data_IF_297636859666
#
_entry.id   IF_297636859666
#
_cell.length_a   1.000
_cell.length_b   1.000
_cell.length_c   1.000
_cell.angle_alpha   90.00
_cell.angle_beta   90.00
_cell.angle_gamma   90.00
#
_symmetry.space_group_name_H-M   'P 1'
#
loop_
_entity.id
_entity.type
_entity.pdbx_description
1 polymer ?
#
# COMPACT_ATOMS: atom_id res chain seq x y z
N UNK A 1 -22.89 11.26 29.25
CA UNK A 1 -22.46 11.24 27.78
C UNK A 1 -22.08 9.87 27.45
N UNK A 2 -20.57 9.54 28.36
CA UNK A 2 -20.10 8.19 27.69
C UNK A 2 -20.82 6.62 27.44
N UNK A 3 -21.92 6.89 28.21
CA UNK A 3 -23.27 5.53 29.04
C UNK A 3 -23.39 5.72 27.61
N UNK A 4 -24.22 6.55 26.99
CA UNK A 4 -24.72 7.19 25.85
C UNK A 4 -24.42 6.83 24.60
N UNK A 5 -23.28 7.06 24.37
CA UNK A 5 -22.36 7.01 23.51
C UNK A 5 -22.37 5.43 23.27
N UNK A 6 -21.54 4.72 23.98
CA UNK A 6 -21.72 3.74 24.15
C UNK A 6 -23.15 2.41 23.67
N UNK A 7 -24.13 2.68 24.06
CA UNK A 7 -25.81 2.47 23.75
C UNK A 7 -25.84 2.38 22.44
N UNK A 8 -25.55 3.72 22.04
CA UNK A 8 -25.68 4.37 20.34
C UNK A 8 -25.13 3.54 19.66
N UNK A 9 -23.86 3.35 19.85
CA UNK A 9 -22.49 2.64 19.46
C UNK A 9 -23.56 0.54 18.86
N UNK A 10 -24.26 0.27 20.34
CA UNK A 10 -24.24 -0.98 19.98
C UNK A 10 -25.81 -1.23 19.39
N UNK A 11 -26.81 0.21 18.89
CA UNK A 11 -27.47 0.31 18.31
C UNK A 11 -26.69 0.59 16.40
N UNK A 12 -25.83 0.47 16.54
CA UNK A 12 -25.25 0.91 15.26
C UNK A 12 -25.35 2.14 15.03
N UNK A 13 -25.48 3.06 15.41
CA UNK A 13 -25.28 4.32 15.54
C UNK A 13 -23.82 4.84 15.71
N UNK A 14 -22.75 5.27 15.04
CA UNK A 14 -21.63 5.79 15.13
C UNK A 14 -21.05 7.39 15.61
N UNK A 15 -20.35 8.23 16.10
CA UNK A 15 -20.06 9.95 16.54
C UNK A 15 -19.68 9.79 15.05
N UNK A 16 -20.15 10.92 14.64
CA UNK A 16 -19.53 11.58 13.34
C UNK A 16 -19.05 12.76 13.56
N UNK A 17 -19.09 13.90 14.36
CA UNK A 17 -18.62 14.81 14.92
C UNK A 17 -18.75 15.38 16.33
N UNK A 18 -17.80 15.59 16.63
CA UNK A 18 -17.95 16.32 18.28
C UNK A 18 -17.41 17.56 18.27
N UNK A 19 -17.83 18.59 19.21
CA UNK A 19 -17.00 20.18 19.67
C UNK A 19 -17.71 20.69 20.28
N UNK A 20 -17.30 20.74 21.31
CA UNK A 20 -17.20 21.60 22.01
C UNK A 20 -17.32 23.14 22.44
N UNK A 21 -18.42 23.85 23.12
CA UNK A 21 -18.22 25.12 23.12
C UNK A 21 -18.44 25.92 24.48
N UNK A 22 -18.54 26.91 25.03
CA UNK A 22 -18.57 27.36 26.00
C UNK A 22 -19.68 28.25 26.29
N UNK A 23 -20.99 27.91 26.81
CA UNK A 23 -22.59 28.51 26.79
C UNK A 23 -22.94 28.74 28.45
N UNK A 24 -23.14 29.88 28.54
CA UNK A 24 -22.96 30.09 30.31
C UNK A 24 -22.13 30.12 31.25
N UNK A 25 -20.74 29.85 30.91
CA UNK A 25 -19.62 29.49 31.69
C UNK A 25 -19.59 27.90 31.75
N UNK A 26 -20.27 27.25 31.26
CA UNK A 26 -20.51 25.80 31.06
C UNK A 26 -20.02 25.31 29.74
N UNK A 27 -19.06 24.26 29.65
CA UNK A 27 -18.77 23.49 28.50
C UNK A 27 -19.77 22.61 27.91
N UNK A 28 -20.55 22.89 26.66
CA UNK A 28 -21.36 21.96 26.34
C UNK A 28 -21.15 21.60 25.14
N UNK A 29 -20.91 20.19 24.76
CA UNK A 29 -20.60 19.22 23.35
C UNK A 29 -21.84 19.28 22.23
N UNK A 30 -21.37 19.67 21.18
CA UNK A 30 -22.71 19.06 20.11
C UNK A 30 -22.12 18.10 19.58
N UNK A 31 -22.71 16.88 19.57
CA UNK A 31 -22.51 15.86 18.72
C UNK A 31 -23.31 14.89 17.26
N UNK A 32 -23.25 14.87 16.69
CA UNK A 32 -23.54 14.37 15.30
C UNK A 32 -23.30 12.49 14.96
N UNK A 33 -24.50 11.95 15.06
CA UNK A 33 -24.48 10.70 14.80
C UNK A 33 -24.83 10.67 13.14
N UNK A 34 -23.68 9.29 13.05
CA UNK A 34 -24.37 8.90 11.60
C UNK A 34 -24.30 6.92 11.75
N UNK A 35 -25.63 6.38 11.39
CA UNK A 35 -25.55 5.30 11.50
C UNK A 35 -24.78 4.66 10.11
N UNK A 36 -24.12 3.37 10.94
CA UNK A 36 -23.46 2.35 9.98
C UNK A 36 -23.78 1.61 9.60
N UNK A 37 -24.09 0.61 8.73
CA UNK A 37 -24.33 -0.74 7.46
C UNK A 37 -24.05 -1.90 8.72
N UNK A 38 -22.67 -1.26 8.96
CA UNK A 38 -21.16 -2.51 9.57
C UNK A 38 -20.97 -2.36 10.69
N UNK A 39 -21.13 -3.25 11.81
CA UNK A 39 -20.87 -3.32 13.48
C UNK A 39 -19.42 -2.58 12.99
N UNK A 40 -18.85 -1.24 13.57
CA UNK A 40 -17.51 -0.55 13.67
C UNK A 40 -17.64 0.12 15.36
N UNK A 41 -16.51 -0.41 15.51
CA UNK A 41 -16.10 0.29 16.78
C UNK A 41 -15.49 1.91 16.86
N UNK A 42 -15.87 2.59 17.85
CA UNK A 42 -15.38 3.94 18.02
C UNK A 42 -14.56 3.70 19.33
N UNK A 43 -13.71 4.91 18.77
CA UNK A 43 -12.65 5.95 20.10
C UNK A 43 -13.27 6.99 20.05
N UNK A 44 -13.58 7.64 21.71
CA UNK A 44 -14.54 9.13 21.67
C UNK A 44 -13.43 9.60 22.40
N UNK A 45 -12.78 10.94 22.72
CA UNK A 45 -11.75 11.53 23.53
C UNK A 45 -12.14 12.95 23.52
N UNK A 46 -12.30 13.20 24.64
CA UNK A 46 -12.75 14.64 24.82
C UNK A 46 -11.35 15.48 25.70
N UNK A 47 -11.53 16.59 25.46
CA UNK A 47 -10.66 17.79 26.75
C UNK A 47 -8.86 17.09 26.47
N UNK A 48 -8.79 16.74 25.21
CA UNK A 48 -7.58 16.29 25.29
C UNK A 48 -6.39 17.95 24.86
N UNK A 49 -5.11 17.71 25.71
CA UNK A 49 -4.20 18.54 25.52
C UNK A 49 -3.44 18.39 24.38
N UNK A 50 -2.69 19.38 23.32
CA UNK A 50 -1.87 18.91 22.46
C UNK A 50 -1.09 17.45 22.35
N UNK A 51 -0.18 17.11 23.41
CA UNK A 51 0.65 16.53 23.46
C UNK A 51 -0.41 14.78 23.90
N UNK A 52 -1.62 15.08 24.74
CA UNK A 52 -2.13 13.89 24.63
C UNK A 52 -2.80 13.53 23.35
N UNK A 53 -3.40 14.75 22.33
CA UNK A 53 -3.82 14.47 20.82
C UNK A 53 -2.39 13.62 20.06
N UNK A 54 -1.09 14.23 20.02
CA UNK A 54 -0.46 13.81 19.49
C UNK A 54 -0.30 11.97 19.97
N UNK A 55 -0.06 11.72 21.21
CA UNK A 55 -0.08 10.44 21.66
C UNK A 55 -0.89 9.41 21.11
N UNK A 56 -2.01 9.70 21.35
CA UNK A 56 -3.26 9.47 20.83
C UNK A 56 -3.19 9.18 19.68
N UNK A 57 -3.16 10.23 18.78
CA UNK A 57 -2.75 9.78 17.13
C UNK A 57 -1.89 8.73 16.47
N UNK A 58 -1.15 8.70 17.90
CA UNK A 58 0.16 7.64 17.38
C UNK A 58 -0.42 6.47 17.97
N UNK A 59 -1.35 6.05 19.12
CA UNK A 59 -1.79 5.01 19.43
C UNK A 59 -3.25 4.48 18.44
N UNK A 60 -3.87 5.47 17.70
CA UNK A 60 -4.69 5.21 16.81
C UNK A 60 -4.19 4.82 15.90
N UNK A 61 -2.96 4.91 15.11
CA UNK A 61 -2.55 5.01 13.59
C UNK A 61 -1.93 3.33 14.04
N UNK A 62 -1.31 3.34 15.18
CA UNK A 62 -1.01 1.23 15.98
C UNK A 62 -2.22 0.69 15.46
N UNK A 63 -3.02 1.20 15.81
CA UNK A 63 -4.50 0.61 16.40
C UNK A 63 -5.07 0.08 15.26
N UNK A 64 -5.05 0.50 14.07
CA UNK A 64 -5.94 0.84 13.13
C UNK A 64 -7.00 1.56 12.92
N UNK A 65 -7.15 2.85 13.86
CA UNK A 65 -8.25 3.48 13.63
C UNK A 65 -8.46 4.89 12.80
N UNK A 66 -9.17 5.12 11.73
CA UNK A 66 -9.52 6.16 11.26
C UNK A 66 -10.02 7.19 11.81
N UNK A 67 -8.99 8.63 12.18
CA UNK A 67 -9.65 9.91 12.50
C UNK A 67 -10.77 10.14 11.58
N UNK A 68 -11.73 10.62 12.07
CA UNK A 68 -12.88 11.22 11.78
C UNK A 68 -13.17 12.46 11.72
N UNK A 69 -13.03 13.04 13.13
CA UNK A 69 -12.99 14.33 13.34
C UNK A 69 -12.45 14.68 14.89
N UNK A 70 -11.36 15.79 14.36
CA UNK A 70 -10.96 16.32 15.26
C UNK A 70 -11.53 18.18 15.83
N UNK A 71 -12.09 18.24 16.51
CA UNK A 71 -12.32 20.04 16.57
C UNK A 71 -11.53 20.27 18.09
N UNK A 72 -11.48 21.55 17.48
CA UNK A 72 -10.47 22.19 18.93
C UNK A 72 -11.33 23.49 19.28
N UNK A 73 -11.46 23.56 20.76
CA UNK A 73 -12.20 24.62 21.52
C UNK A 73 -11.67 24.75 22.34
N UNK A 74 -12.09 26.23 23.12
CA UNK A 74 -11.47 27.20 23.78
C UNK A 74 -12.61 26.74 25.14
N UNK A 75 -12.21 26.34 25.99
CA UNK A 75 -12.61 25.86 27.14
C UNK A 75 -12.62 27.04 28.67
N UNK A 76 -13.28 27.16 29.90
CA UNK A 76 -13.83 27.85 30.77
C UNK A 76 -12.10 28.58 31.21
N UNK A 77 -10.71 27.60 30.87
CA UNK A 77 -9.44 27.91 31.92
C UNK A 77 -8.65 28.69 30.71
N UNK A 78 -9.40 29.04 29.52
CA UNK A 78 -8.16 30.03 28.52
C UNK A 78 -7.54 29.29 27.13
N UNK A 79 -7.12 27.62 28.35
CA UNK A 79 -6.50 26.53 27.29
C UNK A 79 -7.53 25.99 26.51
N UNK A 80 -6.60 25.72 25.16
CA UNK A 80 -6.96 25.16 23.70
C UNK A 80 -7.53 23.65 24.66
N UNK A 81 -8.87 22.92 24.20
CA UNK A 81 -8.55 21.59 24.00
C UNK A 81 -9.07 20.94 23.09
N UNK A 82 -9.32 20.07 22.65
CA UNK A 82 -9.24 19.36 21.71
C UNK A 82 -10.20 17.67 22.12
N UNK A 83 -11.53 17.68 20.75
CA UNK A 83 -12.22 16.49 21.33
C UNK A 83 -11.89 16.07 19.93
N UNK A 84 -12.11 14.55 19.74
CA UNK A 84 -11.74 13.69 18.60
C UNK A 84 -12.10 12.57 18.74
N UNK A 85 -12.55 11.59 17.24
CA UNK A 85 -13.01 10.20 16.98
C UNK A 85 -12.50 9.91 15.99
N UNK A 86 -12.29 8.79 16.65
CA UNK A 86 -11.47 7.58 15.14
C UNK A 86 -12.83 6.65 15.41
N UNK A 87 -12.91 6.02 14.01
CA UNK A 87 -13.44 4.81 13.76
C UNK A 87 -12.71 3.89 13.40
N UNK A 88 -12.86 2.19 13.91
CA UNK A 88 -11.85 1.45 13.51
C UNK A 88 -12.22 1.02 11.91
N UNK A 89 -11.24 0.88 11.32
CA UNK A 89 -10.87 0.40 9.62
C UNK A 89 -10.24 -0.66 9.70
N UNK A 90 -11.17 -1.38 8.53
CA UNK A 90 -10.50 -2.82 8.34
C UNK A 90 -9.71 -2.44 6.26
N UNK A 91 -9.73 -1.26 6.31
CA UNK A 91 -9.11 -0.85 5.06
C UNK A 91 -7.92 -1.18 4.71
N UNK A 92 -7.03 -1.68 3.95
CA UNK A 92 -5.96 -2.20 3.69
C UNK A 92 -4.96 -1.17 3.61
N UNK A 93 -5.49 -0.21 2.95
CA UNK A 93 -4.79 0.95 2.32
C UNK A 93 -5.04 2.04 3.53
N UNK A 94 -4.47 1.56 4.72
CA UNK A 94 -4.97 2.55 6.09
C UNK A 94 -3.15 3.80 5.90
N UNK A 95 -3.16 4.70 5.61
CA UNK A 95 -2.11 5.88 5.78
C UNK A 95 -3.14 6.91 5.94
N UNK A 96 -2.65 7.84 7.17
CA UNK A 96 -3.26 9.33 7.15
C UNK A 96 -1.87 10.03 7.60
N UNK A 97 -1.82 11.21 7.68
CA UNK A 97 -0.58 12.41 8.34
C UNK A 97 -1.51 13.35 9.23
N UNK A 98 -1.41 13.17 9.94
CA UNK A 98 -1.96 14.49 11.28
C UNK A 98 -0.53 15.76 10.94
N UNK A 99 -1.25 16.72 10.76
CA UNK A 99 0.06 17.84 11.19
C UNK A 99 -0.97 18.85 11.94
N UNK A 100 0.26 19.23 13.05
CA UNK A 100 -0.70 20.06 14.02
C UNK A 100 0.42 21.20 13.69
N UNK A 101 0.50 22.56 13.40
CA UNK A 101 0.94 22.89 13.07
C UNK A 101 0.71 24.84 12.29
N UNK A 102 1.14 25.74 12.09
CA UNK A 102 1.04 27.18 11.94
C UNK A 102 0.17 26.90 10.91
N UNK A 103 -0.75 28.08 10.08
CA UNK A 103 -1.44 27.43 8.98
C UNK A 103 -1.02 27.97 7.45
N UNK A 104 0.55 28.71 7.64
CA UNK A 104 0.79 28.53 6.18
C UNK A 104 1.85 27.29 5.87
N UNK A 105 1.85 26.64 7.38
CA UNK A 105 2.84 25.21 7.11
C UNK A 105 1.61 24.42 6.65
N UNK A 106 0.26 24.59 7.09
CA UNK A 106 -0.45 23.06 6.61
C UNK A 106 -0.87 23.50 5.44
N UNK A 107 -0.26 24.77 4.45
CA UNK A 107 -1.35 25.16 3.36
C UNK A 107 0.50 24.62 2.34
N UNK A 108 1.66 24.67 2.82
CA UNK A 108 2.78 24.34 2.44
C UNK A 108 3.00 22.93 2.43
N UNK A 109 2.38 22.10 3.64
CA UNK A 109 2.14 20.50 3.79
C UNK A 109 0.98 20.02 2.32
N UNK A 110 0.12 20.44 2.38
CA UNK A 110 -0.95 20.46 1.37
C UNK A 110 -0.78 20.37 -0.36
N UNK A 111 0.61 21.19 -0.42
CA UNK A 111 0.98 20.99 -2.02
C UNK A 111 1.69 19.59 -1.58
N UNK A 112 2.44 19.21 -0.70
CA UNK A 112 3.72 17.99 -0.63
C UNK A 112 2.86 16.94 -0.53
N UNK A 113 1.62 17.21 0.29
CA UNK A 113 0.96 15.73 0.17
C UNK A 113 -0.07 15.31 -0.30
N UNK A 114 -0.61 16.42 -1.82
CA UNK A 114 -1.08 16.30 -2.59
C UNK A 114 -0.30 15.59 -3.49
N UNK A 115 0.76 15.91 -3.99
CA UNK A 115 2.11 15.55 -4.96
C UNK A 115 1.85 13.89 -4.83
N UNK A 116 1.67 13.33 -3.47
CA UNK A 116 2.09 12.05 -2.83
C UNK A 116 0.40 11.49 -2.80
N UNK A 117 -0.34 11.70 -3.86
CA UNK A 117 -1.28 11.49 -3.89
C UNK A 117 -2.36 11.08 -2.34
N UNK A 118 -2.18 12.17 -1.20
CA UNK A 118 -3.02 12.26 -0.20
C UNK A 118 -4.24 13.60 -0.61
N UNK A 119 -5.04 13.25 0.35
CA UNK A 119 -6.27 14.50 -0.06
C UNK A 119 -6.63 14.84 1.72
N UNK A 120 -6.91 16.28 1.62
CA UNK A 120 -7.54 16.46 2.95
C UNK A 120 -8.27 16.32 3.60
N UNK A 121 -8.91 15.42 4.58
CA UNK A 121 -9.65 14.61 4.59
C UNK A 121 -10.31 15.55 5.82
N UNK A 122 -9.71 16.09 6.79
CA UNK A 122 -10.12 17.75 7.99
C UNK A 122 -9.25 18.32 7.75
N UNK A 123 -9.43 19.22 7.83
CA UNK A 123 -8.59 20.95 8.39
C UNK A 123 -9.22 21.59 9.17
N UNK A 124 -9.12 21.86 10.18
CA UNK A 124 -9.56 22.62 11.14
C UNK A 124 -8.42 23.72 11.71
N UNK A 125 -9.51 24.75 11.76
CA UNK A 125 -8.17 26.30 12.09
C UNK A 125 -8.69 26.13 13.46
N UNK A 126 -7.70 27.37 14.38
CA UNK A 126 -7.90 27.79 15.53
C UNK A 126 -6.69 28.65 15.92
N UNK A 127 -7.35 29.55 16.77
CA UNK A 127 -6.37 30.30 17.19
C UNK A 127 -5.62 30.00 18.91
N UNK A 128 -4.50 30.28 19.11
CA UNK A 128 -3.86 29.49 20.13
C UNK A 128 -2.89 30.78 20.17
N UNK A 129 -3.10 31.52 21.72
CA UNK A 129 -2.06 32.72 21.89
C UNK A 129 -1.76 33.62 21.30
N UNK A 130 -2.69 34.05 20.49
CA UNK A 130 -2.48 35.26 19.56
C UNK A 130 -1.95 34.73 17.95
N UNK A 131 -1.54 33.52 17.47
CA UNK A 131 -1.03 32.43 16.70
C UNK A 131 -2.67 31.86 15.82
N UNK A 132 -2.35 31.53 14.99
CA UNK A 132 -3.14 30.72 13.85
C UNK A 132 -2.55 29.50 13.83
N UNK A 133 -3.27 28.48 14.09
CA UNK A 133 -2.58 27.16 13.92
C UNK A 133 -3.94 26.28 13.06
N UNK A 134 -3.90 25.07 12.49
CA UNK A 134 -4.30 24.47 11.62
C UNK A 134 -3.92 22.68 12.32
N UNK A 135 -4.63 22.02 12.33
CA UNK A 135 -5.21 20.53 11.86
C UNK A 135 -5.48 19.91 10.98
N UNK A 136 -4.33 19.42 10.29
CA UNK A 136 -4.70 19.15 8.87
C UNK A 136 -4.90 17.30 8.79
N UNK A 137 -5.67 16.59 8.51
CA UNK A 137 -5.19 15.23 8.32
C UNK A 137 -5.52 15.02 6.80
N UNK A 138 -4.65 14.35 6.24
CA UNK A 138 -4.15 13.96 4.74
C UNK A 138 -4.44 12.61 4.98
N UNK A 139 -5.51 12.12 3.58
CA UNK A 139 -5.88 10.70 3.81
C UNK A 139 -5.49 10.21 2.83
N UNK A 140 -4.32 8.90 2.20
CA UNK A 140 -3.85 8.36 1.38
C UNK A 140 -5.31 7.54 0.39
N UNK A 141 -5.49 8.24 -0.85
CA UNK A 141 -6.31 7.90 -1.79
C UNK A 141 -6.02 6.43 -2.38
N UNK A 142 -7.03 5.96 -2.89
CA UNK A 142 -6.76 4.30 -3.11
C UNK A 142 -6.81 4.58 -5.06
N UNK A 143 -7.66 5.71 -5.53
CA UNK A 143 -8.01 6.22 -6.56
C UNK A 143 -7.22 7.45 -7.30
N UNK A 144 -6.81 7.82 -6.38
CA UNK A 144 -6.74 9.19 -6.36
C UNK A 144 -8.18 10.07 -6.40
N UNK A 145 -8.44 10.96 -5.59
CA UNK A 145 -9.60 12.28 -5.54
C UNK A 145 -9.25 13.60 -5.35
N UNK A 146 -10.01 13.73 -6.56
CA UNK A 146 -10.19 15.24 -6.68
C UNK A 146 -10.43 16.12 -5.26
N UNK A 147 -9.93 16.96 -4.56
CA UNK A 147 -9.93 17.91 -3.72
C UNK A 147 -9.46 19.49 -3.80
N UNK A 148 -10.14 20.48 -3.17
CA UNK A 148 -9.54 21.85 -2.91
C UNK A 148 -9.60 21.87 -1.19
N UNK A 149 -8.93 22.95 -0.95
CA UNK A 149 -8.86 23.34 -0.10
C UNK A 149 -9.19 25.04 -0.25
N UNK A 150 -10.06 25.80 0.34
CA UNK A 150 -10.19 26.99 -0.11
C UNK A 150 -10.98 27.98 0.88
N UNK A 151 -10.38 28.87 0.70
CA UNK A 151 -10.32 29.81 2.08
C UNK A 151 -10.85 31.34 1.62
N UNK A 152 -12.27 31.84 2.33
CA UNK A 152 -13.16 33.36 2.00
C UNK A 152 -13.17 33.69 3.09
N UNK A 153 -13.97 35.03 2.80
CA UNK A 153 -14.87 35.55 3.97
C UNK A 153 -16.50 35.58 3.70
N UNK A 154 -16.64 35.47 2.15
CA UNK A 154 -17.98 35.44 1.83
C UNK A 154 -18.30 33.44 1.03
N UNK A 155 -19.03 33.09 1.87
CA UNK A 155 -19.60 31.62 1.70
C UNK A 155 -20.34 31.47 0.22
N UNK A 156 -21.07 32.80 -0.09
CA UNK A 156 -21.78 32.74 -1.08
C UNK A 156 -20.92 32.96 -2.13
N UNK A 157 -19.37 33.38 -2.69
CA UNK A 157 -18.99 33.70 -3.48
C UNK A 157 -18.42 32.38 -3.87
N UNK A 158 -17.85 31.69 -2.39
CA UNK A 158 -17.04 30.61 -2.56
C UNK A 158 -18.17 29.41 -2.79
N UNK A 159 -19.57 29.28 -2.70
CA UNK A 159 -20.30 27.98 -3.54
C UNK A 159 -20.51 28.69 -4.95
N UNK A 160 -20.94 29.90 -5.23
CA UNK A 160 -20.66 30.35 -6.70
C UNK A 160 -19.71 29.51 -7.12
N UNK A 161 -18.81 29.78 -7.29
CA UNK A 161 -17.82 29.72 -7.83
C UNK A 161 -17.41 28.17 -8.04
N UNK A 162 -17.80 27.83 -7.20
CA UNK A 162 -17.68 26.00 -7.08
C UNK A 162 -19.15 25.36 -8.07
N UNK A 163 -20.12 25.85 -7.69
CA UNK A 163 -21.44 25.71 -8.92
C UNK A 163 -21.37 24.83 -9.84
N UNK A 164 -20.27 24.93 -10.83
CA UNK A 164 -20.27 24.25 -12.22
C UNK A 164 -19.09 23.14 -11.54
N UNK A 165 -18.37 22.59 -10.65
CA UNK A 165 -17.82 21.64 -10.42
C UNK A 165 -18.29 20.83 -9.82
N UNK A 166 -17.80 19.29 -9.79
CA UNK A 166 -18.74 18.01 -9.37
C UNK A 166 -18.51 18.09 -7.90
N UNK A 167 -17.71 18.99 -7.39
CA UNK A 167 -16.88 18.40 -5.92
C UNK A 167 -18.75 19.35 -5.10
N UNK A 168 -18.04 18.65 -3.72
CA UNK A 168 -18.90 18.48 -2.74
C UNK A 168 -18.55 18.96 -1.07
N UNK A 169 -19.08 20.08 -0.81
CA UNK A 169 -18.29 20.14 0.70
C UNK A 169 -18.20 19.11 1.49
N UNK A 170 -16.86 18.75 1.82
CA UNK A 170 -16.56 17.83 2.97
C UNK A 170 -16.40 18.04 4.28
N UNK A 171 -15.81 19.24 4.33
CA UNK A 171 -15.82 19.98 5.73
C UNK A 171 -15.65 20.93 5.48
N UNK A 172 -16.40 21.94 6.83
CA UNK A 172 -15.93 23.38 6.69
C UNK A 172 -15.35 23.80 8.52
N UNK A 173 -14.34 24.49 7.93
CA UNK A 173 -13.56 25.16 9.51
C UNK A 173 -13.74 26.93 9.28
N UNK A 174 -13.90 26.99 10.28
CA UNK A 174 -13.83 28.73 10.68
C UNK A 174 -13.33 29.74 12.14
N UNK A 175 -12.72 30.39 11.60
CA UNK A 175 -11.72 31.10 12.64
C UNK A 175 -11.61 32.64 12.36
N UNK A 176 -11.25 33.47 13.01
CA UNK A 176 -11.63 35.03 13.42
C UNK A 176 -10.30 35.39 13.30
N UNK A 177 -9.97 35.58 12.16
CA UNK A 177 -8.28 36.58 11.94
C UNK A 177 -7.23 37.25 13.32
N UNK A 178 -6.50 37.01 13.66
CA UNK A 178 -5.81 37.54 14.71
C UNK A 178 -5.96 39.10 14.38
N UNK A 179 -5.42 39.42 13.48
CA UNK A 179 -4.89 40.75 12.84
C UNK A 179 -6.12 41.87 12.90
N UNK A 180 -7.22 41.00 11.63
CA UNK A 180 -8.63 42.05 11.68
C UNK A 180 -9.55 41.46 12.62
N UNK A 181 -10.02 40.49 13.15
CA UNK A 181 -10.91 39.82 13.54
C UNK A 181 -11.78 39.43 12.65
N UNK A 182 -11.60 39.10 11.19
CA UNK A 182 -12.95 38.85 10.39
C UNK A 182 -12.68 37.81 10.83
N UNK A 183 -14.12 37.11 10.46
CA UNK A 183 -14.22 35.77 10.15
C UNK A 183 -13.45 35.31 8.70
N UNK A 184 -12.49 34.22 8.67
CA UNK A 184 -12.51 33.24 7.50
C UNK A 184 -12.99 31.64 7.65
N UNK A 185 -13.54 31.61 6.75
CA UNK A 185 -13.70 30.10 6.35
C UNK A 185 -12.93 29.61 5.54
N UNK A 186 -12.98 28.12 6.16
CA UNK A 186 -11.85 27.21 4.97
C UNK A 186 -12.72 26.11 4.85
N UNK A 187 -12.53 25.77 3.68
CA UNK A 187 -13.59 24.51 3.02
C UNK A 187 -12.61 23.63 2.08
N UNK A 188 -13.14 22.50 2.54
CA UNK A 188 -12.87 21.49 2.02
C UNK A 188 -13.84 20.79 0.71
N UNK A 189 -13.27 21.25 -0.47
CA UNK A 189 -14.54 20.66 -1.63
C UNK A 189 -13.61 19.19 -1.83
N UNK A 190 -14.44 18.18 -2.14
CA UNK A 190 -14.22 16.76 -2.40
C UNK A 190 -15.02 16.39 -3.62
N UNK A 191 -14.36 15.74 -4.38
CA UNK A 191 -14.99 15.23 -6.03
C UNK A 191 -14.86 13.90 -5.86
N UNK A 192 -15.21 13.32 -7.13
CA UNK A 192 -15.06 12.06 -7.53
C UNK A 192 -14.41 11.24 -7.30
N UNK A 193 -13.75 10.06 -6.89
CA UNK A 193 -12.76 9.62 -6.94
C UNK A 193 -12.47 9.00 -8.35
N UNK A 194 -11.03 9.22 -9.29
CA UNK A 194 -11.56 8.70 -10.32
C UNK A 194 -11.60 7.15 -10.38
N UNK A 195 -12.06 6.88 -11.89
CA UNK A 195 -12.61 5.68 -12.48
C UNK A 195 -12.78 5.31 -13.81
N UNK A 196 -12.15 4.42 -14.35
CA UNK A 196 -12.18 4.09 -15.69
C UNK A 196 -13.77 3.86 -16.59
N UNK A 197 -14.64 3.96 -15.52
CA UNK A 197 -15.25 4.11 -16.63
C UNK A 197 -16.21 5.22 -17.20
N UNK A 198 -15.44 6.43 -17.33
CA UNK A 198 -15.68 7.78 -17.40
C UNK A 198 -14.00 7.72 -18.75
N UNK A 199 -13.72 7.12 -18.57
CA UNK A 199 -12.04 7.19 -19.44
C UNK A 199 -11.47 6.05 -20.14
N UNK A 200 -11.02 5.96 -21.40
CA UNK A 200 -10.64 5.08 -21.92
C UNK A 200 -9.23 4.40 -21.69
N UNK A 201 -8.83 3.35 -21.91
CA UNK A 201 -7.21 3.08 -21.62
C UNK A 201 -6.35 2.69 -22.74
N UNK A 202 -5.41 3.94 -21.98
CA UNK A 202 -4.66 3.82 -22.90
C UNK A 202 -3.38 2.64 -23.15
N UNK A 203 -3.07 2.32 -24.37
CA UNK A 203 -2.34 1.00 -24.36
C UNK A 203 -0.84 1.71 -25.30
N UNK A 204 0.41 1.24 -24.67
CA UNK A 204 1.66 1.78 -25.31
C UNK A 204 2.01 0.61 -25.47
N UNK A 205 3.07 0.45 -26.56
CA UNK A 205 4.14 -0.82 -26.70
C UNK A 205 5.21 -0.47 -27.17
N UNK A 206 6.35 -1.43 -27.15
CA UNK A 206 7.40 -1.19 -27.50
C UNK A 206 7.89 -1.18 -29.06
N UNK A 207 8.56 -0.32 -29.68
CA UNK A 207 8.75 -0.70 -30.90
C UNK A 207 9.59 -1.76 -31.69
N UNK A 208 10.01 -2.27 -30.82
CA UNK A 208 10.72 -4.15 -30.84
C UNK A 208 9.65 -4.63 -31.13
N UNK A 209 9.00 -5.00 -30.59
CA UNK A 209 7.21 -5.53 -30.85
C UNK A 209 6.98 -5.45 -32.47
N UNK A 210 6.84 -4.35 -32.90
CA UNK A 210 6.46 -4.09 -34.08
C UNK A 210 7.72 -4.32 -35.33
N UNK A 211 8.98 -4.56 -34.66
CA UNK A 211 10.16 -4.31 -35.96
C UNK A 211 10.50 -5.91 -36.23
N UNK A 212 9.52 -6.69 -35.42
CA UNK A 212 9.76 -8.62 -36.02
C UNK A 212 8.83 -8.70 -36.94
N UNK A 213 7.94 -7.41 -37.34
CA UNK A 213 7.33 -7.73 -38.90
C UNK A 213 7.73 -8.07 -40.40
N UNK A 214 9.34 -7.74 -40.22
CA UNK A 214 10.17 -8.03 -41.29
C UNK A 214 11.33 -9.22 -41.51
N UNK A 215 11.08 -10.54 -41.33
CA UNK A 215 11.61 -11.36 -41.74
C UNK A 215 10.77 -13.04 -41.53
N UNK A 216 10.02 -13.19 -42.95
CA UNK A 216 9.48 -14.32 -43.09
C UNK A 216 8.59 -14.99 -41.66
N UNK A 217 7.50 -14.76 -41.61
CA UNK A 217 6.07 -14.88 -41.18
C UNK A 217 5.39 -15.29 -42.36
N UNK A 218 4.26 -16.48 -41.84
CA UNK A 218 3.21 -17.35 -43.09
C UNK A 218 2.27 -16.01 -42.47
N UNK A 219 1.24 -15.88 -43.43
CA UNK A 219 0.00 -14.60 -43.60
C UNK A 219 -0.68 -15.19 -41.87
N UNK A 220 -0.69 -16.47 -42.04
CA UNK A 220 -2.12 -17.27 -40.59
C UNK A 220 -1.36 -16.78 -39.28
N UNK A 221 -0.01 -16.93 -39.30
CA UNK A 221 0.85 -16.96 -37.84
C UNK A 221 0.35 -15.30 -37.37
N UNK A 222 0.27 -14.20 -38.62
CA UNK A 222 0.71 -12.67 -38.04
C UNK A 222 -1.03 -12.40 -37.50
N UNK A 223 -2.04 -13.75 -38.36
CA UNK A 223 -3.92 -13.00 -37.67
C UNK A 223 -4.00 -14.04 -36.98
N UNK A 224 -3.02 -14.42 -36.10
CA UNK A 224 -3.45 -15.80 -34.99
C UNK A 224 -2.63 -14.63 -33.71
N UNK A 225 -1.69 -14.25 -34.11
CA UNK A 225 -0.98 -13.53 -33.15
C UNK A 225 -1.40 -12.24 -32.59
N UNK A 226 -1.89 -11.40 -34.15
CA UNK A 226 -3.36 -10.30 -34.02
C UNK A 226 -5.02 -10.90 -33.28
N UNK A 227 -4.90 -12.13 -33.45
CA UNK A 227 -6.21 -12.44 -32.70
C UNK A 227 -5.79 -12.03 -31.18
N UNK A 228 -5.15 -12.99 -30.59
CA UNK A 228 -4.60 -13.27 -28.81
C UNK A 228 -4.17 -12.13 -28.44
N UNK A 229 -3.72 -11.33 -29.33
CA UNK A 229 -2.97 -9.53 -29.04
C UNK A 229 -4.63 -9.07 -28.36
N UNK A 230 -5.83 -9.19 -29.20
CA UNK A 230 -6.93 -8.68 -29.23
C UNK A 230 -7.61 -9.11 -28.04
N UNK A 231 -7.84 -10.53 -27.61
CA UNK A 231 -8.13 -11.23 -26.72
C UNK A 231 -7.58 -10.56 -25.40
N UNK A 232 -6.21 -10.82 -25.56
CA UNK A 232 -5.61 -10.28 -24.14
C UNK A 232 -5.93 -8.62 -23.86
N UNK A 233 -6.12 -7.60 -24.81
CA UNK A 233 -6.72 -6.40 -24.90
C UNK A 233 -7.67 -6.07 -24.27
N UNK A 234 -8.94 -6.78 -24.47
CA UNK A 234 -9.93 -7.02 -24.45
C UNK A 234 -10.52 -7.33 -22.57
N UNK A 235 -9.66 -8.61 -22.51
CA UNK A 235 -9.41 -9.13 -20.87
C UNK A 235 -8.34 -8.63 -19.94
N UNK A 236 -7.61 -7.17 -20.46
CA UNK A 236 -7.17 -6.41 -19.25
C UNK A 236 -7.99 -5.68 -19.22
N UNK A 237 -8.68 -4.94 -20.39
CA UNK A 237 -9.42 -3.77 -19.96
C UNK A 237 -10.42 -3.48 -19.32
N UNK A 238 -11.46 -5.45 -19.49
CA UNK A 238 -12.39 -5.46 -18.34
C UNK A 238 -12.04 -5.35 -16.99
N UNK A 239 -10.83 -6.30 -16.97
CA UNK A 239 -10.05 -6.15 -15.47
C UNK A 239 -10.10 -5.07 -14.83
N UNK A 240 -9.23 -4.39 -15.50
CA UNK A 240 -9.03 -2.65 -15.40
C UNK A 240 -10.15 -1.56 -15.01
N UNK A 241 -11.52 -1.96 -15.46
CA UNK A 241 -12.44 -1.72 -15.37
C UNK A 241 -13.12 -1.69 -14.03
N UNK A 242 -13.09 -3.39 -13.75
CA UNK A 242 -13.89 -3.72 -12.64
C UNK A 242 -12.83 -3.74 -11.46
N UNK A 243 -11.49 -3.56 -11.52
CA UNK A 243 -10.71 -3.41 -10.31
C UNK A 243 -10.04 -1.82 -9.75
N UNK A 244 -10.17 -1.22 -10.47
CA UNK A 244 -9.74 -0.03 -11.32
C UNK A 244 -8.63 0.40 -10.92
N UNK A 245 -7.90 -0.62 -11.35
CA UNK A 245 -6.55 -0.61 -11.75
C UNK A 245 -5.98 0.39 -12.85
N UNK A 246 -5.08 1.01 -11.95
CA UNK A 246 -4.18 2.59 -12.45
C UNK A 246 -3.76 1.98 -13.72
N UNK A 247 -2.83 0.93 -13.37
CA UNK A 247 -1.97 0.49 -14.42
C UNK A 247 -1.21 -0.80 -14.71
N UNK A 248 -1.38 -1.35 -15.78
CA UNK A 248 -0.55 -2.88 -15.66
C UNK A 248 0.26 -2.69 -16.73
N UNK A 249 1.77 -3.29 -16.67
CA UNK A 249 2.77 -4.08 -17.39
C UNK A 249 2.68 -5.29 -17.93
N UNK A 250 2.78 -5.88 -18.76
CA UNK A 250 3.05 -7.32 -19.76
C UNK A 250 3.87 -7.44 -20.39
N UNK A 251 4.50 -8.57 -20.88
CA UNK A 251 5.75 -8.68 -20.90
C UNK A 251 5.51 -10.75 -21.67
N UNK A 252 5.65 -10.91 -22.70
CA UNK A 252 6.17 -12.32 -22.94
C UNK A 252 7.59 -12.52 -23.70
N UNK A 253 8.00 -13.18 -23.20
CA UNK A 253 8.98 -13.95 -24.16
C UNK A 253 8.95 -15.33 -24.30
N UNK A 254 9.88 -15.74 -25.74
CA UNK A 254 9.85 -16.68 -26.04
C UNK A 254 11.68 -17.06 -26.43
N UNK A 255 11.57 -18.58 -26.85
CA UNK A 255 12.89 -18.64 -28.07
C UNK A 255 13.13 -17.75 -29.58
N UNK A 256 11.71 -16.97 -29.73
CA UNK A 256 12.08 -16.50 -30.95
C UNK A 256 12.04 -14.87 -30.12
N UNK A 257 12.17 -14.78 -29.16
CA UNK A 257 12.35 -13.45 -28.88
C UNK A 257 11.16 -13.07 -27.74
N UNK A 258 10.91 -11.16 -27.98
CA UNK A 258 9.77 -10.58 -27.40
C UNK A 258 8.45 -10.33 -27.76
N UNK A 259 7.52 -11.34 -28.00
CA UNK A 259 6.16 -11.47 -28.15
C UNK A 259 4.93 -10.58 -27.88
N UNK A 260 5.04 -10.33 -26.77
CA UNK A 260 4.45 -8.85 -26.38
C UNK A 260 5.19 -8.32 -25.35
N UNK A 261 5.11 -6.52 -25.19
CA UNK A 261 5.61 -5.78 -24.74
C UNK A 261 4.48 -4.63 -24.75
N UNK A 262 3.45 -4.95 -23.79
CA UNK A 262 2.77 -3.73 -23.99
C UNK A 262 2.57 -3.13 -22.41
N UNK A 263 1.96 -2.07 -22.03
CA UNK A 263 1.28 -1.05 -20.83
C UNK A 263 0.04 -0.71 -20.99
N UNK A 264 -0.82 -0.44 -20.16
CA UNK A 264 -2.15 -0.13 -20.08
C UNK A 264 -2.60 0.92 -18.53
N UNK A 265 -3.56 1.88 -19.28
CA UNK A 265 -3.30 2.89 -18.13
C UNK A 265 -2.29 4.04 -18.02
N UNK A 266 -2.57 4.52 -16.85
CA UNK A 266 -1.86 5.77 -16.01
C UNK A 266 -0.21 5.13 -14.68
N UNK A 267 0.78 5.15 -15.32
CA UNK A 267 1.73 5.34 -14.85
C UNK A 267 1.13 6.76 -13.07
N UNK A 268 1.04 7.30 -13.64
CA UNK A 268 0.91 8.79 -12.60
C UNK A 268 -0.31 8.91 -13.25
N UNK A 269 -1.80 9.23 -11.91
CA UNK A 269 -2.52 9.59 -11.87
C UNK A 269 -2.69 10.51 -10.59
N UNK A 270 -2.36 12.39 -10.97
CA UNK A 270 -2.78 13.08 -9.85
C UNK A 270 -3.42 14.15 -10.14
N UNK A 271 -3.81 14.62 -9.89
CA UNK A 271 -4.90 16.18 -9.63
C UNK A 271 -3.80 17.10 -9.01
N UNK A 272 -3.47 18.42 -9.82
CA UNK A 272 -2.74 19.45 -8.96
C UNK A 272 -3.83 20.29 -9.30
N UNK A 273 -4.03 21.49 -8.80
CA UNK A 273 -5.23 22.82 -8.77
C UNK A 273 -6.27 22.67 -9.95
N UNK A 274 -6.98 21.48 -10.38
CA UNK A 274 -8.35 20.79 -10.71
C UNK A 274 -7.96 20.70 -12.17
N UNK A 275 -6.07 20.39 -12.53
CA UNK A 275 -5.95 19.87 -13.97
C UNK A 275 -5.43 18.41 -13.79
N UNK A 276 -5.93 17.19 -14.43
CA UNK A 276 -5.43 16.05 -14.33
C UNK A 276 -4.29 15.31 -15.08
N UNK A 277 -3.36 15.49 -14.22
CA UNK A 277 -2.05 14.94 -15.06
C UNK A 277 -2.01 13.38 -14.74
N UNK A 278 -2.42 13.32 -16.47
CA UNK A 278 -2.39 11.77 -16.77
C UNK A 278 -0.93 11.38 -17.32
N UNK A 279 -0.12 10.07 -16.59
CA UNK A 279 1.18 10.16 -17.38
C UNK A 279 0.60 8.47 -17.85
N UNK A 280 1.15 8.82 -19.14
CA UNK A 280 0.54 7.02 -19.89
C UNK A 280 1.30 5.88 -19.67
N UNK A 281 1.34 4.70 -19.04
CA UNK A 281 2.24 3.56 -18.78
C UNK A 281 2.89 3.45 -19.82
N UNK A 282 3.88 3.16 -19.49
CA UNK A 282 4.60 2.63 -20.81
C UNK A 282 5.70 1.13 -20.31
N UNK A 283 5.98 0.29 -21.42
CA UNK A 283 6.80 -0.91 -21.20
C UNK A 283 7.85 -0.84 -20.05
N UNK A 284 8.21 0.56 -20.01
CA UNK A 284 9.65 1.19 -19.77
C UNK A 284 8.99 2.24 -18.26
N UNK A 285 8.36 2.29 -17.50
CA UNK A 285 7.21 2.61 -16.33
C UNK A 285 8.04 1.94 -15.28
N UNK A 286 8.76 2.38 -14.38
CA UNK A 286 9.24 1.79 -13.28
C UNK A 286 8.55 1.96 -12.25
N UNK A 287 8.11 0.30 -11.76
CA UNK A 287 6.76 0.19 -10.95
C UNK A 287 7.68 -0.31 -9.49
N UNK A 288 7.32 -0.01 -8.35
CA UNK A 288 7.75 -0.23 -6.81
C UNK A 288 7.75 -1.46 -6.44
N UNK A 289 8.51 -2.13 -6.85
CA UNK A 289 8.91 -3.67 -6.61
C UNK A 289 8.41 -4.39 -5.62
N UNK A 290 8.74 -3.56 -4.04
CA UNK A 290 8.73 -4.05 -2.86
C UNK A 290 9.04 -5.57 -2.57
N UNK A 291 8.45 -6.80 -2.54
CA UNK A 291 8.55 -8.61 -2.34
C UNK A 291 9.24 -8.70 -3.51
N UNK A 292 9.23 -8.31 -4.46
CA UNK A 292 9.79 -9.11 -5.90
C UNK A 292 11.21 -8.61 -5.42
N UNK A 293 11.67 -7.74 -4.87
CA UNK A 293 13.20 -7.64 -4.38
C UNK A 293 14.02 -8.91 -3.92
N UNK A 294 13.17 -9.41 -2.76
CA UNK A 294 13.40 -10.97 -2.33
C UNK A 294 14.00 -12.22 -3.93
N UNK A 295 13.26 -12.45 -4.77
CA UNK A 295 13.60 -13.38 -5.15
C UNK A 295 14.92 -12.71 -6.25
N UNK A 296 15.06 -11.36 -6.57
CA UNK A 296 16.51 -11.16 -7.05
C UNK A 296 17.60 -10.72 -6.25
N UNK A 297 17.33 -11.32 -4.71
CA UNK A 297 18.28 -11.45 -3.68
C UNK A 297 18.65 -12.36 -3.69
N UNK A 298 17.74 -13.26 -3.69
CA UNK A 298 17.68 -14.74 -3.88
C UNK A 298 19.08 -15.50 -5.18
N UNK A 299 18.31 -14.84 -5.82
CA UNK A 299 18.96 -15.42 -7.38
C UNK A 299 20.75 -14.37 -7.03
N UNK A 300 20.58 -13.33 -6.26
CA UNK A 300 22.09 -12.92 -6.09
C UNK A 300 22.77 -13.79 -5.11
N UNK A 301 22.27 -14.73 -4.32
CA UNK A 301 22.88 -14.87 -3.39
C UNK A 301 23.44 -16.59 -3.52
N UNK A 302 22.36 -17.12 -4.52
CA UNK A 302 22.82 -18.19 -5.78
C UNK A 302 23.83 -18.04 -6.40
N UNK A 303 24.43 -16.63 -6.88
CA UNK A 303 25.46 -16.21 -7.95
C UNK A 303 26.86 -16.39 -7.10
N UNK A 304 26.42 -15.94 -5.63
CA UNK A 304 27.88 -16.00 -4.48
C UNK A 304 28.26 -17.24 -4.66
N UNK A 305 26.92 -18.76 -4.47
CA UNK A 305 27.23 -19.68 -4.48
C UNK A 305 28.26 -20.37 -5.51
N UNK A 306 27.56 -20.08 -6.72
CA UNK A 306 28.09 -20.63 -8.09
C UNK A 306 29.36 -19.99 -8.27
N UNK A 307 30.26 -19.41 -7.85
CA UNK A 307 31.34 -18.06 -7.98
C UNK A 307 32.29 -18.76 -6.72
N UNK A 308 31.67 -19.61 -5.95
CA UNK A 308 32.34 -20.05 -4.36
C UNK A 308 32.63 -19.01 -3.60
N UNK A 309 31.95 -17.73 -3.31
CA UNK A 309 31.90 -16.62 -2.97
C UNK A 309 31.74 -16.81 -1.70
N UNK A 310 30.46 -17.88 -1.44
CA UNK A 310 29.41 -18.28 -0.57
C UNK A 310 29.78 -19.85 -0.41
N UNK A 311 30.15 -20.50 0.57
CA UNK A 311 30.48 -21.81 0.54
C UNK A 311 29.66 -22.51 0.18
N UNK A 312 28.54 -22.69 1.54
CA UNK A 312 27.46 -23.28 1.84
C UNK A 312 26.14 -22.57 2.37
N UNK A 313 24.67 -22.77 1.26
CA UNK A 313 23.53 -22.56 1.79
C UNK A 313 23.66 -22.07 3.48
N UNK A 314 24.31 -23.25 4.08
CA UNK A 314 24.33 -23.96 5.37
C UNK A 314 25.48 -22.66 6.11
N UNK A 315 25.53 -21.68 5.64
CA UNK A 315 26.44 -21.08 5.91
C UNK A 315 25.96 -19.99 7.08
N UNK A 316 26.75 -20.11 8.71
CA UNK A 316 25.84 -19.38 9.82
C UNK A 316 26.37 -17.61 9.27
N UNK A 317 25.07 -16.84 10.17
CA UNK A 317 25.05 -15.52 9.30
C UNK A 317 25.60 -14.93 10.28
N UNK A 318 25.49 -14.90 11.78
CA UNK A 318 26.08 -14.26 12.48
C UNK A 318 27.07 -14.82 13.53
N UNK A 319 27.47 -14.53 14.67
CA UNK A 319 28.45 -14.81 15.14
C UNK A 319 30.42 -14.87 14.72
N UNK A 320 31.20 -15.21 15.74
CA UNK A 320 32.68 -15.27 15.15
C UNK A 320 33.17 -16.21 13.76
N UNK A 321 33.21 -15.45 12.85
CA UNK A 321 33.60 -16.60 11.60
C UNK A 321 32.88 -16.62 10.56
N UNK A 322 31.61 -16.57 11.36
CA UNK A 322 30.49 -15.73 10.44
C UNK A 322 30.43 -14.77 9.06
N UNK A 323 29.32 -15.05 8.30
CA UNK A 323 29.16 -13.93 7.28
C UNK A 323 29.08 -13.12 7.41
N UNK A 324 28.26 -12.16 8.62
CA UNK A 324 28.07 -11.04 9.05
C UNK A 324 28.65 -10.78 10.38
N UNK A 325 29.57 -11.73 11.00
CA UNK A 325 30.00 -11.32 11.97
C UNK A 325 29.03 -11.21 13.43
N UNK A 326 28.82 -9.82 14.03
CA UNK A 326 28.80 -9.23 14.93
C UNK A 326 28.02 -7.95 14.73
N UNK A 327 28.25 -7.74 13.00
CA UNK A 327 27.66 -6.08 12.26
C UNK A 327 26.47 -5.79 12.97
N UNK A 328 25.50 -6.62 13.08
CA UNK A 328 23.89 -6.11 13.85
C UNK A 328 23.56 -6.91 14.58
N UNK A 329 24.77 -7.07 15.57
CA UNK A 329 24.43 -7.61 17.44
C UNK A 329 24.17 -6.07 17.86
N UNK A 330 23.17 -5.29 18.13
CA UNK A 330 22.93 -4.64 18.68
C UNK A 330 22.79 -4.61 20.04
N UNK A 331 23.63 -4.58 21.04
CA UNK A 331 24.04 -4.22 22.15
C UNK A 331 23.15 -3.09 22.81
N UNK A 332 22.35 -3.01 21.83
CA UNK A 332 21.50 -1.38 22.71
C UNK A 332 20.57 -1.42 23.32
N UNK A 333 20.03 -2.64 23.34
CA UNK A 333 19.37 -2.61 25.11
C UNK A 333 20.34 -3.29 26.32
N UNK A 334 20.84 -2.36 27.54
CA UNK A 334 21.22 -2.34 28.34
C UNK A 334 21.27 -3.59 29.24
N UNK A 335 20.84 -4.43 28.93
CA UNK A 335 20.28 -5.67 29.55
C UNK A 335 20.82 -7.03 28.45
N UNK A 336 22.25 -7.37 28.12
CA UNK A 336 23.39 -8.15 27.72
C UNK A 336 22.54 -10.03 28.31
N UNK A 337 22.11 -9.70 29.16
CA UNK A 337 21.41 -10.91 29.55
C UNK A 337 20.50 -11.86 28.79
N UNK A 338 20.14 -11.03 27.93
CA UNK A 338 19.38 -11.72 26.75
C UNK A 338 18.98 -11.79 25.08
N UNK A 339 20.41 -11.69 24.56
CA UNK A 339 21.19 -12.42 23.92
C UNK A 339 20.35 -13.75 23.20
N UNK A 340 19.83 -14.16 22.83
CA UNK A 340 18.73 -14.85 21.95
C UNK A 340 20.03 -15.94 21.25
N UNK A 341 20.36 -17.07 22.22
CA UNK A 341 21.36 -17.75 21.59
C UNK A 341 21.23 -18.58 20.19
N UNK A 342 19.58 -18.52 19.90
CA UNK A 342 19.18 -19.14 18.50
C UNK A 342 19.33 -18.28 17.54
N UNK A 343 19.74 -16.87 17.55
CA UNK A 343 20.54 -16.16 16.47
C UNK A 343 21.54 -17.01 16.12
N UNK A 344 22.57 -17.29 16.45
CA UNK A 344 23.88 -17.99 16.21
C UNK A 344 23.68 -19.05 15.65
N UNK A 345 22.89 -19.74 15.52
CA UNK A 345 21.97 -20.86 14.50
C UNK A 345 21.79 -20.34 13.13
N UNK A 346 21.03 -18.97 12.89
CA UNK A 346 20.29 -18.55 11.60
C UNK A 346 21.66 -18.98 10.46
N UNK A 347 21.44 -19.35 9.41
CA UNK A 347 22.13 -19.68 8.27
C UNK A 347 21.13 -19.21 7.22
N UNK A 348 22.15 -18.55 6.32
CA UNK A 348 21.36 -18.23 4.86
C UNK A 348 19.97 -19.13 4.67
N UNK A 349 20.40 -20.44 4.35
CA UNK A 349 19.31 -21.25 4.35
C UNK A 349 17.81 -20.79 5.13
N UNK A 350 18.06 -20.47 6.14
CA UNK A 350 16.48 -20.31 7.32
C UNK A 350 16.27 -19.02 6.91
N UNK A 351 17.26 -17.76 6.30
CA UNK A 351 16.95 -16.21 5.95
C UNK A 351 15.89 -16.58 4.91
N UNK A 352 16.34 -17.03 3.39
CA UNK A 352 15.77 -17.49 2.23
C UNK A 352 14.55 -18.03 2.35
N UNK A 353 14.65 -19.28 3.22
CA UNK A 353 13.09 -20.19 3.65
C UNK A 353 11.80 -19.45 4.47
N UNK A 354 12.20 -18.03 5.05
CA UNK A 354 11.88 -16.93 6.49
C UNK A 354 11.48 -18.07 7.42
N UNK A 355 12.29 -19.13 7.48
CA UNK A 355 12.28 -19.68 8.72
C UNK A 355 13.08 -18.98 10.45
N UNK A 356 13.20 -18.21 10.30
CA UNK A 356 13.58 -17.42 11.79
C UNK A 356 13.09 -16.70 12.05
N UNK A 357 11.60 -16.82 12.07
CA UNK A 357 10.62 -16.35 12.97
C UNK A 357 10.77 -14.85 13.29
N UNK A 358 11.40 -13.94 12.99
CA UNK A 358 11.90 -12.56 13.27
C UNK A 358 10.51 -11.68 11.83
N UNK A 359 9.75 -12.07 11.08
CA UNK A 359 9.08 -11.43 10.22
C UNK A 359 7.69 -11.37 10.63
N UNK A 360 7.40 -11.39 11.82
CA UNK A 360 5.69 -10.91 12.10
C UNK A 360 5.60 -9.52 12.71
N UNK A 361 4.36 -8.97 11.44
CA UNK A 361 4.53 -7.87 11.63
C UNK A 361 2.92 -8.24 12.81
N UNK A 362 3.69 -8.18 13.96
CA UNK A 362 2.37 -8.98 15.10
C UNK A 362 2.11 -10.30 14.85
N UNK A 363 2.87 -11.24 15.63
CA UNK A 363 2.66 -12.14 16.86
C UNK A 363 3.75 -12.72 17.19
N UNK A 364 4.27 -12.66 18.95
CA UNK A 364 5.07 -13.62 19.06
C UNK A 364 4.88 -15.01 19.10
N UNK A 365 5.83 -15.93 18.03
CA UNK A 365 6.08 -17.27 18.61
C UNK A 365 6.93 -17.46 19.56
N UNK A 366 6.54 -17.12 20.72
CA UNK A 366 6.65 -18.11 22.26
C UNK A 366 6.91 -20.04 21.43
N UNK A 367 8.13 -20.66 21.90
CA UNK A 367 8.30 -21.77 22.03
C UNK A 367 7.90 -23.25 21.14
N UNK A 368 7.92 -23.77 20.53
CA UNK A 368 7.76 -25.09 20.80
C UNK A 368 8.58 -25.94 20.43
N UNK A 369 9.52 -26.60 21.44
CA UNK A 369 10.76 -27.65 21.75
C UNK A 369 10.66 -29.29 20.60
N UNK A 370 11.98 -29.20 20.13
CA UNK A 370 12.83 -30.70 19.62
C UNK A 370 12.41 -31.86 20.58
N UNK A 371 12.72 -33.08 20.55
CA UNK A 371 13.22 -33.84 18.94
C UNK A 371 12.84 -35.12 18.65
N UNK A 372 13.10 -35.59 17.05
CA UNK A 372 13.01 -37.09 16.79
C UNK A 372 14.29 -37.36 16.25
N UNK A 373 15.02 -38.45 16.62
CA UNK A 373 16.20 -38.80 16.33
C UNK A 373 16.02 -38.88 14.60
N UNK A 374 16.95 -39.04 13.67
CA UNK A 374 17.63 -40.13 12.82
C UNK A 374 19.08 -39.75 12.28
N UNK A 375 20.17 -40.44 12.89
CA UNK A 375 21.24 -40.70 12.58
C UNK A 375 21.52 -40.63 10.88
N UNK A 376 21.80 -40.00 10.06
CA UNK A 376 22.74 -40.10 8.76
C UNK A 376 23.44 -39.80 8.66
N UNK A 377 24.78 -40.68 8.40
CA UNK A 377 26.59 -40.40 8.34
C UNK A 377 26.85 -39.37 6.84
N UNK A 378 27.59 -38.79 6.93
CA UNK A 378 28.65 -38.26 5.98
C UNK A 378 28.64 -38.53 4.46
N UNK A 379 28.23 -37.81 3.53
CA UNK A 379 28.86 -37.57 2.18
C UNK A 379 28.91 -36.65 1.27
N UNK A 380 29.96 -35.95 1.30
CA UNK A 380 30.06 -34.46 0.52
C UNK A 380 30.52 -35.57 -0.97
N UNK A 381 29.78 -34.94 -1.94
CA UNK A 381 30.06 -34.86 -3.08
C UNK A 381 28.90 -34.03 -3.93
N UNK A 382 29.15 -33.11 -4.86
CA UNK A 382 28.89 -32.15 -5.47
C UNK A 382 27.27 -32.54 -6.06
N UNK A 383 26.32 -31.74 -5.99
CA UNK A 383 25.27 -31.66 -6.25
C UNK A 383 24.24 -30.18 -6.12
N UNK A 384 25.38 -29.21 -6.16
CA UNK A 384 24.13 -27.76 -5.90
C UNK A 384 22.97 -27.13 -6.63
N UNK A 385 22.95 -27.65 -7.79
CA UNK A 385 21.89 -26.95 -8.61
C UNK A 385 20.58 -27.76 -8.42
N UNK A 386 20.61 -29.21 -7.95
CA UNK A 386 18.99 -29.79 -7.55
C UNK A 386 18.98 -29.78 -6.28
N UNK A 387 19.57 -28.99 -4.99
CA UNK A 387 19.28 -29.08 -4.09
C UNK A 387 18.68 -27.61 -3.54
N UNK A 388 18.97 -26.71 -4.51
CA UNK A 388 18.60 -25.13 -4.36
C UNK A 388 16.91 -24.98 -5.58
N UNK A 389 16.91 -26.20 -6.08
CA UNK A 389 15.82 -26.39 -7.15
C UNK A 389 14.72 -26.83 -6.10
N UNK A 390 15.37 -28.05 -5.19
CA UNK A 390 14.31 -28.93 -4.53
C UNK A 390 13.72 -27.75 -3.36
N UNK A 391 14.82 -27.08 -2.71
CA UNK A 391 14.24 -26.04 -1.74
C UNK A 391 13.82 -25.20 -2.36
N UNK A 392 13.44 -24.46 -3.59
CA UNK A 392 12.97 -23.49 -3.83
C UNK A 392 10.98 -24.63 -4.53
N UNK A 393 11.16 -26.01 -4.90
CA UNK A 393 10.16 -26.54 -5.55
C UNK A 393 9.31 -27.07 -4.23
N UNK A 394 9.21 -27.38 -2.83
CA UNK A 394 8.21 -27.48 -1.95
C UNK A 394 7.03 -26.65 -2.31
N UNK A 395 5.56 -27.24 -1.69
CA UNK A 395 4.78 -26.00 -1.64
C UNK A 395 4.19 -26.06 -0.31
N UNK A 396 4.45 -24.35 0.15
CA UNK A 396 3.46 -24.26 0.88
C UNK A 396 2.34 -24.44 1.15
N UNK A 397 2.06 -25.80 1.88
CA UNK A 397 0.63 -26.05 1.89
C UNK A 397 0.10 -24.78 2.78
N UNK A 398 -1.49 -24.37 2.14
CA UNK A 398 -2.08 -23.26 2.78
C UNK A 398 -1.78 -22.79 4.45
N UNK A 399 -0.95 -22.13 4.21
CA UNK A 399 -0.92 -21.21 5.53
C UNK A 399 -1.17 -19.66 5.73
N UNK A 400 -2.48 -19.54 6.08
CA UNK A 400 -3.55 -18.57 6.31
C UNK A 400 -2.70 -17.11 6.81
N UNK A 401 -1.47 -17.75 7.32
CA UNK A 401 -0.54 -16.70 7.70
C UNK A 401 0.56 -16.47 7.23
N UNK A 402 0.81 -16.91 6.12
CA UNK A 402 1.99 -16.67 5.26
C UNK A 402 1.92 -15.19 4.81
N UNK A 403 3.20 -14.49 5.26
CA UNK A 403 3.78 -13.41 5.30
C UNK A 403 4.89 -13.58 3.63
N UNK A 404 4.54 -13.03 2.70
CA UNK A 404 6.07 -12.68 1.79
C UNK A 404 6.58 -13.33 1.65
N UNK A 405 6.48 -14.80 0.66
CA UNK A 405 7.20 -15.40 -0.37
C UNK A 405 6.84 -15.94 -1.27
N UNK A 406 8.43 -16.10 -2.00
CA UNK A 406 8.23 -16.54 -3.13
C UNK A 406 7.23 -18.18 -3.48
N UNK A 407 6.30 -18.37 -3.98
CA UNK A 407 5.44 -19.63 -4.06
C UNK A 407 5.86 -19.92 -5.64
N UNK A 408 6.31 -21.17 -5.59
CA UNK A 408 7.01 -21.68 -6.80
C UNK A 408 5.79 -23.33 -6.63
N UNK A 409 4.89 -23.19 -8.04
CA UNK A 409 4.03 -24.06 -7.75
C UNK A 409 4.21 -24.89 -9.29
N UNK A 410 5.37 -26.13 -8.60
CA UNK A 410 5.70 -27.13 -10.05
C UNK A 410 4.27 -27.90 -9.99
N UNK A 411 3.73 -27.57 -11.11
CA UNK A 411 2.88 -28.99 -12.25
C UNK A 411 3.75 -28.60 -13.47
N UNK A 412 4.48 -29.97 -12.98
CA UNK A 412 5.62 -30.23 -14.58
C UNK A 412 6.18 -29.59 -15.54
N UNK A 413 7.24 -29.03 -15.08
CA UNK A 413 8.10 -28.41 -16.40
C UNK A 413 7.25 -26.62 -15.64
N UNK A 414 6.47 -26.53 -15.27
CA UNK A 414 5.83 -24.99 -15.52
C UNK A 414 6.33 -24.35 -14.04
N UNK A 415 6.63 -23.47 -14.22
CA UNK A 415 7.21 -22.29 -12.43
C UNK A 415 6.58 -21.20 -12.53
N UNK A 416 5.18 -20.82 -12.22
CA UNK A 416 4.67 -19.28 -11.50
C UNK A 416 5.28 -19.49 -10.64
N UNK A 417 5.97 -18.08 -10.38
CA UNK A 417 6.59 -17.33 -9.36
C UNK A 417 5.57 -15.71 -8.86
N UNK A 418 4.77 -16.38 -7.56
CA UNK A 418 4.16 -14.79 -7.09
C UNK A 418 5.06 -13.94 -6.37
N UNK A 419 5.49 -12.90 -6.52
CA UNK A 419 6.04 -11.64 -6.16
C UNK A 419 5.93 -10.96 -5.53
N UNK A 420 4.96 -10.93 -5.08
CA UNK A 420 3.97 -10.25 -3.61
C UNK A 420 3.16 -9.30 -4.14
N UNK A 421 2.19 -8.47 -3.35
CA UNK A 421 0.82 -8.11 -3.55
C UNK A 421 1.19 -7.15 -2.26
N UNK A 422 1.89 -6.84 -1.91
CA UNK A 422 2.18 -5.71 -0.80
C UNK A 422 2.88 -4.28 -1.43
N UNK A 423 2.35 -2.98 -0.59
CA UNK A 423 3.14 -1.34 -0.84
C UNK A 423 2.56 -1.19 -2.08
N UNK A 424 1.68 -1.36 -2.59
CA UNK A 424 1.28 -0.40 -4.04
C UNK A 424 1.25 -1.13 -5.41
N UNK A 425 1.87 -2.29 -5.38
CA UNK A 425 2.01 -3.45 -6.49
C UNK A 425 1.78 -4.92 -6.16
N UNK A 426 0.94 -5.36 -7.39
CA UNK A 426 1.21 -6.95 -7.12
C UNK A 426 1.71 -7.36 -8.86
N UNK A 427 2.69 -8.27 -8.55
CA UNK A 427 3.65 -8.91 -9.71
C UNK A 427 3.81 -10.06 -9.84
N UNK A 428 3.62 -11.12 -11.01
CA UNK A 428 3.85 -12.16 -10.84
C UNK A 428 4.88 -12.53 -12.47
N UNK A 429 5.84 -13.32 -12.17
CA UNK A 429 6.22 -13.83 -13.41
C UNK A 429 6.06 -15.78 -14.08
N UNK A 430 6.15 -15.94 -14.70
CA UNK A 430 5.60 -17.59 -15.48
C UNK A 430 6.71 -17.87 -16.00
N UNK A 431 7.73 -18.58 -15.88
CA UNK A 431 8.70 -19.79 -16.48
C UNK A 431 7.91 -20.62 -16.58
N UNK A 432 7.98 -21.18 -18.10
CA UNK A 432 7.83 -22.47 -18.66
C UNK A 432 8.89 -23.09 -20.04
N UNK A 433 9.12 -23.76 -20.24
CA UNK A 433 10.05 -24.05 -21.28
C UNK A 433 9.90 -23.53 -22.34
N UNK A 434 10.73 -23.04 -23.30
CA UNK A 434 10.58 -21.77 -24.32
C UNK A 434 9.55 -20.75 -24.08
N UNK A 435 9.17 -20.34 -22.84
CA UNK A 435 8.33 -19.24 -22.66
C UNK A 435 8.27 -18.58 -20.95
N UNK A 436 8.87 -17.13 -21.36
CA UNK A 436 8.65 -16.09 -20.10
C UNK A 436 7.21 -15.40 -19.75
N UNK A 437 6.75 -15.04 -19.22
CA UNK A 437 6.11 -14.23 -19.35
C UNK A 437 5.96 -13.35 -17.34
N UNK A 438 6.14 -11.88 -17.62
CA UNK A 438 5.62 -11.35 -16.46
C UNK A 438 4.43 -10.19 -16.09
N UNK A 439 4.04 -10.06 -15.77
CA UNK A 439 2.99 -9.04 -14.90
C UNK A 439 2.95 -8.08 -13.77
N UNK A 440 3.06 -6.97 -14.16
CA UNK A 440 3.34 -6.32 -12.50
C UNK A 440 2.35 -5.14 -13.33
N UNK A 441 1.40 -4.63 -11.83
CA UNK A 441 0.08 -4.65 -11.56
C UNK A 441 0.32 -3.32 -10.50
N UNK A 442 -0.08 -1.67 -10.80
CA UNK A 442 -0.33 -0.36 -9.76
C UNK A 442 -1.59 -0.73 -8.88
N UNK A 443 -1.30 -1.57 -7.94
CA UNK A 443 -2.57 -1.51 -7.08
C UNK A 443 -2.50 -0.86 -6.04
N UNK A 444 -2.80 0.47 -5.80
CA UNK A 444 -3.05 1.06 -5.16
C UNK A 444 -3.82 0.69 -3.52
N UNK A 445 -2.99 -0.30 -2.45
CA UNK A 445 -4.25 -0.21 -1.86
C UNK A 445 -4.75 -1.70 -1.43
N UNK A 446 -4.90 -2.52 -2.59
CA UNK A 446 -5.59 -3.69 -3.00
C UNK A 446 -5.03 -5.09 -1.74
N UNK A 447 -5.95 -5.99 -0.85
CA UNK A 447 -5.98 -6.97 -0.60
C UNK A 447 -4.50 -8.07 -1.14
N UNK A 448 -3.56 -8.43 -0.21
CA UNK A 448 -2.48 -9.25 -0.71
C UNK A 448 -3.63 -10.45 -2.07
N UNK A 449 -2.79 -10.82 -2.94
CA UNK A 449 -3.06 -11.84 -3.83
C UNK A 449 -4.54 -11.52 -4.34
N UNK A 450 -4.85 -10.32 -4.43
CA UNK A 450 -6.16 -10.38 -5.37
C UNK A 450 -6.37 -10.48 -6.41
N UNK A 451 -5.47 -10.39 -7.16
CA UNK A 451 -5.17 -10.50 -8.66
C UNK A 451 -4.53 -11.60 -9.40
N UNK A 452 -3.25 -12.44 -8.34
CA UNK A 452 -2.92 -13.41 -8.71
C UNK A 452 -3.25 -14.50 -9.53
N UNK A 453 -4.56 -14.85 -8.80
CA UNK A 453 -4.91 -15.59 -9.79
C UNK A 453 -5.70 -15.35 -11.20
N UNK A 454 -6.01 -14.60 -11.03
CA UNK A 454 -6.65 -13.52 -12.71
C UNK A 454 -5.28 -13.86 -13.29
N UNK A 455 -4.07 -13.46 -13.06
CA UNK A 455 -2.63 -13.30 -13.74
C UNK A 455 -2.43 -14.37 -14.36
N UNK A 456 -2.68 -15.78 -13.57
CA UNK A 456 -2.17 -16.81 -13.67
C UNK A 456 -3.08 -17.45 -14.95
N UNK A 457 -4.27 -17.19 -14.73
CA UNK A 457 -5.39 -17.16 -16.10
C UNK A 457 -4.72 -16.91 -17.22
N UNK A 458 -4.32 -15.73 -17.26
CA UNK A 458 -3.51 -14.89 -18.54
C UNK A 458 -2.07 -15.45 -18.70
N UNK A 459 -1.46 -15.66 -17.87
CA UNK A 459 -0.42 -16.31 -18.10
C UNK A 459 -0.58 -18.20 -19.14
N UNK A 460 -1.40 -18.56 -18.70
CA UNK A 460 -1.49 -19.90 -18.86
C UNK A 460 -2.40 -20.13 -20.11
N UNK A 461 -3.31 -18.55 -20.49
CA UNK A 461 -3.54 -18.76 -21.67
C UNK A 461 -2.78 -18.17 -22.87
N UNK A 462 -1.84 -17.31 -22.30
CA UNK A 462 -0.82 -17.51 -23.19
C UNK A 462 0.54 -17.63 -23.82
N UNK A 463 0.56 -19.13 -22.59
CA UNK A 463 1.83 -20.04 -23.14
C UNK A 463 0.90 -20.96 -23.65
N UNK A 464 -0.45 -21.22 -23.62
CA UNK A 464 -1.07 -22.43 -24.84
C UNK A 464 -0.99 -21.80 -26.08
N UNK A 465 -1.29 -20.55 -26.24
CA UNK A 465 -1.25 -20.11 -27.48
C UNK A 465 0.31 -19.68 -28.21
N UNK A 466 1.26 -19.38 -27.13
CA UNK A 466 2.37 -19.13 -27.99
C UNK A 466 3.85 -20.74 -27.79
N UNK A 467 3.24 -21.47 -27.13
CA UNK A 467 4.08 -22.51 -27.18
C UNK A 467 4.09 -23.78 -28.21
N UNK A 468 3.24 -23.22 -29.84
CA UNK A 468 3.11 -23.58 -30.47
C UNK A 468 3.45 -23.41 -31.86
N UNK A 469 3.87 -21.92 -31.43
CA UNK A 469 4.48 -20.80 -32.36
C UNK A 469 6.19 -20.90 -32.48
#
# INVERSE_FOLDING_TARGET
MASNIAEKETDGWLVASICAYTLYNETVYAINYARKTAPTRQRVFMNLTVEQLESISAEMTEARFDPINICSSKTNEQKRSFSAIWHKTDSYLFHYIIELELIQSCFKADVHNANENYYAHLFEVFTNEGLEYCIGIWKKSRTSIEYRIQTDTDLKLMQEQMKNSEMTVSRVSAMRTTDTGQLVFYIIWLGVAFSWLNHEIPITTTSTASRWRSRRQNHQSSLDHYRINSLLDQQIEQMMLFEEIPSLSISVITEKGVQISKSYGYADIRQLRNVYIFIHATPYSKYRTASISKVLTAMAIQRLLDKGLLKTIDARVFDDGSILGHKFDHADHANTSHRNQFMNLITVKHLLEHTVGAWGNQERLEYESWPRNETLENTYDHHDFALISALLWEHSERRLNYGRGLQLVPKSSDIAYHYGSMAGTEAIAYCAPNFGLGIVINTRGARENHLTGWMQRVANFLRTHFRDM
#
